data_IF_721060946971
#
_entry.id   IF_721060946971
#
_cell.length_a   1.000
_cell.length_b   1.000
_cell.length_c   1.000
_cell.angle_alpha   90.00
_cell.angle_beta   90.00
_cell.angle_gamma   90.00
#
_symmetry.space_group_name_H-M   'P 1'
#
loop_
_entity.id
_entity.type
_entity.pdbx_description
1 polymer ?
#
# COMPACT_ATOMS: atom_id res chain seq x y z
N UNK A 1 8.00 6.55 8.36
CA UNK A 1 6.28 5.88 8.62
C UNK A 1 5.67 4.71 8.06
N UNK A 2 5.51 4.36 7.06
CA UNK A 2 4.66 3.61 6.17
C UNK A 2 5.87 2.37 5.61
N UNK A 3 6.79 2.61 5.92
CA UNK A 3 7.91 1.40 5.46
C UNK A 3 7.84 0.54 7.51
N UNK A 4 8.20 1.48 8.28
CA UNK A 4 8.51 1.51 9.82
C UNK A 4 7.68 0.68 10.22
N UNK A 5 5.57 1.35 10.27
CA UNK A 5 5.06 0.32 10.33
C UNK A 5 4.99 -0.83 9.68
N UNK A 6 4.61 -1.03 8.58
CA UNK A 6 5.19 -2.48 7.66
C UNK A 6 5.90 -3.16 8.37
N UNK A 7 7.27 -3.14 8.50
CA UNK A 7 8.25 -4.04 9.18
C UNK A 7 8.20 -4.11 10.84
N UNK A 8 7.36 -3.20 11.48
CA UNK A 8 6.86 -3.61 12.79
C UNK A 8 6.16 -5.08 12.87
N UNK A 9 4.88 -4.40 11.57
CA UNK A 9 3.72 -4.92 12.21
C UNK A 9 3.83 -6.65 11.10
N UNK A 10 4.78 -6.92 9.90
CA UNK A 10 5.36 -7.68 9.70
C UNK A 10 6.39 -8.28 10.32
N UNK A 11 7.31 -7.77 10.93
CA UNK A 11 9.11 -8.64 11.61
C UNK A 11 9.33 -8.82 12.72
N UNK A 12 8.39 -7.84 13.11
CA UNK A 12 8.89 -7.39 14.96
C UNK A 12 10.12 -6.43 14.58
N UNK A 13 10.45 -5.79 13.54
CA UNK A 13 11.78 -5.19 13.65
C UNK A 13 11.54 -3.66 14.40
N UNK A 14 13.04 -3.52 14.81
CA UNK A 14 12.91 -2.18 15.51
C UNK A 14 13.82 -0.98 14.51
N UNK A 15 13.75 -0.30 14.88
CA UNK A 15 13.60 1.14 13.79
C UNK A 15 15.47 1.19 13.15
N UNK A 16 16.37 0.55 13.97
CA UNK A 16 17.75 0.41 13.56
C UNK A 16 17.58 -0.52 12.02
N UNK A 17 17.70 -1.49 12.30
CA UNK A 17 17.36 -3.15 11.53
C UNK A 17 16.78 -2.54 10.23
N UNK A 18 15.41 -1.64 10.09
CA UNK A 18 14.49 -1.01 9.08
C UNK A 18 15.75 -0.33 8.35
N UNK A 19 16.90 0.18 8.64
CA UNK A 19 17.34 1.47 7.55
C UNK A 19 18.27 0.34 6.59
N UNK A 20 18.74 -0.40 7.27
CA UNK A 20 19.49 -1.55 5.85
C UNK A 20 18.47 -1.86 4.87
N UNK A 21 17.46 -2.53 5.56
CA UNK A 21 16.07 -2.82 4.89
C UNK A 21 15.37 -2.22 4.00
N UNK A 22 15.65 -0.66 4.75
CA UNK A 22 14.65 0.64 3.65
C UNK A 22 15.75 0.73 2.44
N UNK A 23 17.14 0.58 2.46
CA UNK A 23 18.03 1.07 1.45
C UNK A 23 17.84 -0.38 0.29
N UNK A 24 17.55 -0.64 0.70
CA UNK A 24 17.73 -2.27 -0.06
C UNK A 24 16.40 -2.53 -1.08
N UNK A 25 15.64 -2.41 0.10
CA UNK A 25 14.23 -1.97 -1.06
C UNK A 25 13.97 -0.67 -1.99
N UNK A 26 14.60 0.07 -1.60
CA UNK A 26 14.98 1.25 -2.51
C UNK A 26 15.45 1.18 -3.96
N UNK A 27 16.70 0.31 -3.63
CA UNK A 27 17.00 -0.25 -5.00
C UNK A 27 16.72 -0.86 -5.64
N UNK A 28 16.08 -2.00 -4.87
CA UNK A 28 14.80 -2.67 -5.41
C UNK A 28 13.53 -2.46 -6.12
N UNK A 29 13.12 -1.52 -5.37
CA UNK A 29 11.74 -1.00 -6.53
C UNK A 29 12.46 -0.27 -7.71
N UNK A 30 13.84 0.63 -7.56
CA UNK A 30 14.34 1.01 -9.46
C UNK A 30 14.89 -0.17 -10.16
N UNK A 31 15.64 -0.94 -9.83
CA UNK A 31 15.57 -2.45 -10.70
C UNK A 31 14.66 -2.67 -11.25
N UNK A 32 13.42 -3.22 -10.69
CA UNK A 32 11.97 -3.71 -10.78
C UNK A 32 11.30 -3.39 -11.97
N UNK A 33 11.91 -2.46 -12.65
CA UNK A 33 11.20 -1.54 -14.00
C UNK A 33 12.49 -1.12 -15.27
N UNK A 34 13.76 -1.26 -14.30
CA UNK A 34 14.62 -1.08 -15.22
C UNK A 34 14.73 -2.29 -16.59
N UNK A 35 15.84 -1.84 -17.29
CA UNK A 35 15.80 -2.97 -18.44
C UNK A 35 16.90 -4.12 -17.66
N UNK A 36 16.77 -5.42 -17.55
CA UNK A 36 17.20 -6.16 -16.60
C UNK A 36 19.01 -6.89 -17.16
N UNK A 37 19.44 -5.60 -17.38
CA UNK A 37 21.23 -6.26 -17.62
C UNK A 37 21.47 -5.76 -16.47
N UNK A 38 22.36 -7.37 -16.20
CA UNK A 38 22.93 -7.25 -14.48
C UNK A 38 24.31 -7.24 -15.09
N UNK A 39 25.14 -5.95 -14.84
CA UNK A 39 26.33 -5.37 -15.09
C UNK A 39 26.47 -4.47 -13.70
N UNK A 40 27.39 -4.16 -13.12
CA UNK A 40 28.02 -3.05 -12.09
C UNK A 40 27.65 -1.99 -12.94
N UNK A 41 27.06 -1.17 -11.83
CA UNK A 41 26.47 0.45 -12.23
C UNK A 41 24.95 0.24 -13.00
N UNK A 42 24.50 -0.81 -13.04
CA UNK A 42 22.95 -0.74 -13.80
C UNK A 42 21.93 -0.84 -12.61
N UNK A 43 20.84 -0.15 -12.58
CA UNK A 43 19.62 -0.26 -11.74
C UNK A 43 19.65 -1.33 -11.74
N UNK A 44 19.11 -2.32 -12.84
CA UNK A 44 19.40 -4.03 -12.34
C UNK A 44 20.22 -4.64 -11.32
N UNK A 45 21.27 -4.89 -11.43
CA UNK A 45 22.46 -5.05 -10.71
C UNK A 45 22.44 -4.57 -9.18
N UNK A 46 22.13 -3.45 -8.70
CA UNK A 46 22.10 -2.66 -7.33
C UNK A 46 20.59 -2.87 -6.56
N UNK A 47 19.52 -3.10 -7.43
CA UNK A 47 18.25 -4.36 -7.34
C UNK A 47 18.54 -5.52 -6.87
N UNK A 48 19.64 -6.43 -7.51
CA UNK A 48 19.71 -7.61 -7.13
C UNK A 48 20.79 -7.64 -5.97
N UNK A 49 21.55 -6.72 -5.85
CA UNK A 49 22.41 -6.47 -4.41
C UNK A 49 21.82 -6.13 -3.47
N UNK A 50 20.56 -5.32 -3.36
CA UNK A 50 19.81 -5.04 -2.33
C UNK A 50 18.76 -5.99 -2.26
N UNK A 51 18.37 -6.98 -2.92
CA UNK A 51 17.74 -7.86 -2.79
C UNK A 51 18.53 -8.81 -2.00
N UNK A 52 19.32 -9.22 -2.58
CA UNK A 52 20.59 -10.08 -1.69
C UNK A 52 21.22 -9.93 0.11
N UNK A 53 21.93 -8.30 0.00
CA UNK A 53 21.22 -8.18 1.22
C UNK A 53 19.89 -8.12 2.11
N UNK A 54 18.56 -7.46 1.14
CA UNK A 54 17.45 -7.48 2.18
C UNK A 54 17.34 -9.42 2.91
N UNK A 55 17.58 -10.34 1.77
CA UNK A 55 17.26 -11.81 1.85
C UNK A 55 18.21 -12.65 2.99
N UNK A 56 19.34 -11.46 3.45
CA UNK A 56 20.01 -11.97 4.54
C UNK A 56 19.35 -11.58 5.96
N UNK A 57 19.32 -10.14 5.81
CA UNK A 57 18.45 -9.95 7.08
C UNK A 57 17.29 -10.21 7.61
N UNK A 58 16.27 -10.67 6.57
CA UNK A 58 15.06 -11.64 6.92
C UNK A 58 15.51 -13.21 7.11
N UNK A 59 16.72 -13.71 6.51
CA UNK A 59 17.18 -15.06 7.19
C UNK A 59 17.33 -14.77 8.55
N UNK A 60 18.50 -14.11 9.12
CA UNK A 60 18.57 -13.57 10.24
C UNK A 60 18.10 -13.41 11.49
N UNK A 61 16.43 -12.58 11.12
CA UNK A 61 14.95 -12.60 11.49
C UNK A 61 14.52 -13.49 11.98
N UNK A 62 13.97 -14.46 10.21
CA UNK A 62 13.41 -15.43 10.46
C UNK A 62 14.31 -16.78 11.74
N UNK A 63 15.62 -16.84 11.56
CA UNK A 63 16.14 -17.79 12.02
C UNK A 63 16.13 -17.38 13.71
N UNK A 64 16.45 -16.38 14.04
CA UNK A 64 16.04 -15.61 15.51
C UNK A 64 15.11 -15.92 16.18
N UNK A 65 14.06 -15.65 15.13
CA UNK A 65 12.36 -15.85 15.94
C UNK A 65 12.34 -17.81 15.75
N UNK A 66 12.88 -18.07 14.99
CA UNK A 66 12.05 -19.93 15.10
C UNK A 66 13.01 -20.54 16.59
N UNK A 67 14.50 -20.22 16.01
CA UNK A 67 15.24 -20.52 17.54
C UNK A 67 14.70 -20.25 18.84
N UNK A 68 14.04 -19.22 19.27
CA UNK A 68 13.24 -18.84 19.81
C UNK A 68 11.61 -19.53 20.58
N UNK A 69 11.01 -19.59 19.17
CA UNK A 69 10.20 -20.49 19.12
C UNK A 69 10.57 -21.85 19.78
N UNK A 70 11.29 -22.64 19.61
CA UNK A 70 11.62 -24.26 19.69
C UNK A 70 12.38 -23.80 21.40
N UNK A 71 12.76 -22.98 21.67
CA UNK A 71 13.64 -22.71 23.16
C UNK A 71 12.43 -23.05 23.98
N UNK A 72 11.58 -22.17 23.38
CA UNK A 72 10.11 -22.09 24.56
C UNK A 72 9.27 -23.34 24.97
N UNK A 73 9.74 -24.53 24.56
CA UNK A 73 9.59 -25.79 24.80
C UNK A 73 7.80 -25.98 24.62
N UNK A 74 7.53 -25.39 23.72
CA UNK A 74 5.61 -26.08 23.56
C UNK A 74 4.90 -25.19 24.47
N UNK A 75 5.31 -24.33 25.17
CA UNK A 75 4.13 -23.71 26.34
C UNK A 75 4.34 -22.51 25.12
N UNK A 76 3.20 -21.55 25.55
CA UNK A 76 3.28 -20.07 24.09
C UNK A 76 4.73 -19.37 24.26
N UNK A 77 5.16 -19.87 22.41
CA UNK A 77 5.84 -19.08 22.37
C UNK A 77 5.62 -17.81 22.60
N UNK A 78 6.70 -16.61 22.99
CA UNK A 78 6.39 -14.90 22.87
C UNK A 78 5.35 -14.78 21.81
N UNK A 79 4.22 -14.66 22.02
CA UNK A 79 3.56 -14.14 20.86
C UNK A 79 3.87 -12.73 20.65
N UNK A 80 4.64 -12.17 20.04
CA UNK A 80 5.27 -10.66 19.34
C UNK A 80 4.07 -10.02 18.83
N UNK A 81 2.99 -10.88 18.41
CA UNK A 81 1.50 -10.45 17.71
C UNK A 81 1.79 -9.83 15.86
N UNK A 82 3.19 -10.13 15.74
CA UNK A 82 3.23 -10.09 14.58
C UNK A 82 3.55 -10.85 13.41
N UNK A 83 3.04 -10.92 12.38
CA UNK A 83 2.49 -11.70 11.47
C UNK A 83 4.07 -12.81 11.25
N UNK A 84 5.31 -12.39 11.46
CA UNK A 84 6.25 -13.45 11.89
C UNK A 84 6.30 -14.60 12.66
N UNK A 85 5.26 -14.45 13.67
CA UNK A 85 4.93 -15.30 14.00
C UNK A 85 3.93 -16.38 13.76
N UNK A 86 3.38 -15.95 12.97
CA UNK A 86 2.23 -16.81 11.86
C UNK A 86 2.65 -18.07 11.05
N UNK A 87 4.05 -16.88 10.59
CA UNK A 87 5.19 -17.77 9.44
C UNK A 87 5.82 -18.75 10.52
N UNK A 88 6.87 -18.50 11.54
CA UNK A 88 7.02 -19.29 12.31
C UNK A 88 6.50 -20.65 12.29
N UNK A 89 5.19 -20.08 12.88
CA UNK A 89 4.18 -21.56 13.30
C UNK A 89 3.68 -22.15 12.13
N UNK A 90 3.57 -21.69 10.76
CA UNK A 90 3.41 -22.17 9.67
C UNK A 90 4.41 -23.20 9.03
N UNK A 91 5.69 -22.87 9.24
CA UNK A 91 6.94 -23.66 9.06
C UNK A 91 7.53 -24.75 9.61
N UNK A 92 7.07 -24.47 11.32
CA UNK A 92 7.28 -25.21 12.00
C UNK A 92 6.21 -26.79 12.38
N UNK A 93 5.14 -26.72 11.85
CA UNK A 93 4.26 -27.42 11.51
C UNK A 93 4.94 -28.96 10.90
N UNK A 94 3.92 -29.95 11.36
CA UNK A 94 4.56 -31.49 10.66
C UNK A 94 4.40 -31.44 9.11
N UNK A 95 3.40 -30.87 8.86
CA UNK A 95 2.76 -30.59 7.56
C UNK A 95 3.08 -29.07 7.27
N UNK A 96 3.87 -28.36 6.57
CA UNK A 96 4.01 -27.06 6.11
C UNK A 96 3.65 -26.93 5.18
N UNK A 97 2.74 -26.16 4.54
CA UNK A 97 2.12 -25.72 3.53
C UNK A 97 3.37 -24.12 2.53
N UNK A 98 4.36 -24.22 3.72
CA UNK A 98 5.20 -22.78 3.02
C UNK A 98 7.02 -23.36 3.63
N UNK A 99 7.70 -23.77 2.51
CA UNK A 99 9.11 -23.84 2.66
C UNK A 99 9.40 -22.89 3.44
N UNK A 100 10.82 -22.85 3.85
CA UNK A 100 11.07 -21.94 4.63
C UNK A 100 11.81 -20.18 3.56
N UNK A 101 12.71 -20.74 2.03
CA UNK A 101 12.79 -20.26 1.32
C UNK A 101 11.59 -19.31 0.99
N UNK A 102 10.00 -20.32 0.79
CA UNK A 102 8.69 -19.56 0.46
C UNK A 102 8.42 -18.69 0.73
N UNK A 103 8.76 -18.69 2.43
CA UNK A 103 8.66 -17.81 3.80
C UNK A 103 9.16 -16.45 3.63
N UNK A 104 10.40 -16.42 3.22
CA UNK A 104 11.52 -15.51 3.48
C UNK A 104 11.42 -14.35 1.85
N UNK A 105 10.62 -14.98 1.11
CA UNK A 105 10.11 -14.70 -0.27
C UNK A 105 8.49 -13.73 0.02
N UNK A 106 7.72 -14.34 0.56
CA UNK A 106 6.76 -13.92 1.05
C UNK A 106 6.47 -12.83 1.74
N UNK A 107 7.88 -12.82 3.11
CA UNK A 107 7.64 -11.95 3.98
C UNK A 107 8.73 -10.59 3.28
N UNK A 108 10.00 -10.63 2.03
CA UNK A 108 10.22 -9.58 1.11
C UNK A 108 9.02 -8.87 0.48
N UNK A 109 8.37 -9.90 -0.20
CA UNK A 109 7.32 -9.22 -1.36
C UNK A 109 6.00 -8.29 -0.36
N UNK A 110 5.69 -9.06 0.53
CA UNK A 110 4.70 -8.11 1.64
C UNK A 110 5.30 -6.86 1.93
N UNK A 111 6.49 -6.85 2.69
CA UNK A 111 7.50 -5.91 3.04
C UNK A 111 7.51 -4.69 1.69
N UNK A 112 7.88 -5.35 0.87
CA UNK A 112 7.92 -3.94 -0.69
C UNK A 112 6.50 -3.72 -0.72
N UNK A 113 5.22 -4.83 -0.60
CA UNK A 113 3.98 -3.95 -1.19
C UNK A 113 2.86 -3.10 -0.47
N UNK A 114 3.30 -3.77 1.01
CA UNK A 114 2.69 -2.22 1.93
C UNK A 114 2.91 -1.51 2.02
N UNK A 115 4.80 -0.92 1.94
CA UNK A 115 5.17 0.32 1.73
C UNK A 115 5.30 1.45 0.64
N UNK A 116 5.64 0.33 -0.25
CA UNK A 116 6.00 1.41 -1.76
C UNK A 116 4.06 1.96 -2.06
N UNK A 117 3.84 1.34 -2.51
CA UNK A 117 2.39 1.50 -2.76
C UNK A 117 1.27 2.44 -2.09
N UNK A 118 1.51 2.06 -0.52
CA UNK A 118 0.36 2.98 0.03
C UNK A 118 1.35 4.19 0.64
N UNK A 119 2.60 4.23 0.30
CA UNK A 119 3.28 5.99 0.73
C UNK A 119 3.16 6.61 -0.40
N UNK A 120 3.48 6.28 -2.23
CA UNK A 120 2.88 6.97 -3.20
C UNK A 120 1.61 7.18 -2.72
N UNK A 121 0.29 6.53 -2.37
CA UNK A 121 -1.42 7.09 -2.48
C UNK A 121 -1.22 7.93 -1.52
N UNK A 122 -0.50 7.82 -0.30
CA UNK A 122 -0.96 9.12 0.48
C UNK A 122 0.33 10.00 0.13
N UNK A 123 0.88 9.96 -0.45
CA UNK A 123 1.38 11.57 -1.21
C UNK A 123 0.62 11.82 -2.15
N UNK A 124 0.34 11.42 -3.36
CA UNK A 124 -0.71 11.64 -3.89
C UNK A 124 -1.75 12.26 -3.42
N UNK A 125 -2.55 11.78 -2.42
CA UNK A 125 -3.88 12.04 -1.35
C UNK A 125 -3.53 13.36 -0.62
N UNK A 126 -2.22 13.79 -0.17
CA UNK A 126 -2.02 15.43 0.25
C UNK A 126 -1.81 16.56 -0.51
N UNK A 127 -1.29 15.69 -1.61
CA UNK A 127 -0.86 17.01 -3.10
C UNK A 127 -2.44 17.11 -3.47
N UNK A 128 -3.47 15.96 -3.66
CA UNK A 128 -4.50 16.24 -3.95
C UNK A 128 -5.28 17.00 -3.18
N UNK A 129 -5.28 17.38 -1.96
CA UNK A 129 -6.00 17.26 -1.20
C UNK A 129 -5.49 19.00 -0.91
N UNK A 130 -3.79 19.25 -1.36
CA UNK A 130 -3.28 20.63 -1.42
C UNK A 130 -3.97 21.47 -2.22
N UNK A 131 -4.20 20.61 -3.56
CA UNK A 131 -4.97 21.38 -5.10
C UNK A 131 -6.21 21.79 -4.55
N UNK A 132 -6.91 21.34 -3.82
CA UNK A 132 -8.69 20.97 -3.56
C UNK A 132 -9.15 21.63 -1.96
N UNK A 133 -8.76 22.71 -2.15
CA UNK A 133 -9.54 23.18 -0.39
C UNK A 133 -10.66 22.69 -0.33
N UNK A 134 -11.65 22.80 -1.22
CA UNK A 134 -12.53 22.86 -1.18
C UNK A 134 -13.23 21.00 -0.82
N UNK A 135 -12.10 19.84 -1.18
CA UNK A 135 -12.02 19.07 -0.60
C UNK A 135 -11.68 18.38 0.62
N UNK A 136 -10.81 19.30 1.01
CA UNK A 136 -10.08 19.36 2.63
C UNK A 136 -11.09 19.95 3.28
N UNK A 137 -11.56 20.89 3.14
CA UNK A 137 -12.53 21.64 4.57
C UNK A 137 -13.76 20.28 4.22
N UNK A 138 -14.53 19.58 3.67
CA UNK A 138 -15.33 18.81 3.45
C UNK A 138 -14.60 17.31 4.64
N UNK A 139 -13.43 17.08 3.88
CA UNK A 139 -12.81 16.09 4.75
C UNK A 139 -12.04 16.64 6.08
N UNK A 140 -11.74 17.55 6.72
CA UNK A 140 -12.07 18.36 7.90
C UNK A 140 -12.96 18.35 8.70
N UNK A 141 -14.41 18.54 7.71
CA UNK A 141 -15.57 18.53 9.27
C UNK A 141 -16.02 17.21 9.22
N UNK A 142 -15.76 16.14 8.35
CA UNK A 142 -16.36 14.94 8.73
C UNK A 142 -15.15 14.32 10.02
N UNK A 143 -14.27 14.56 10.24
CA UNK A 143 -13.48 14.55 11.20
C UNK A 143 -13.73 14.84 12.50
N UNK A 144 -13.82 16.03 12.33
CA UNK A 144 -13.81 17.07 13.35
C UNK A 144 -15.16 16.82 13.96
N UNK A 145 -16.18 16.08 13.03
CA UNK A 145 -17.73 15.27 13.62
C UNK A 145 -17.70 14.12 14.38
N UNK A 146 -16.35 13.61 14.37
CA UNK A 146 -16.29 12.56 14.80
C UNK A 146 -15.53 12.27 16.35
N UNK A 147 -14.67 13.56 16.25
CA UNK A 147 -14.15 14.12 17.44
C UNK A 147 -15.06 14.50 18.73
N UNK A 148 -15.83 15.28 18.11
CA UNK A 148 -17.14 16.11 19.02
C UNK A 148 -18.13 15.05 19.19
N UNK A 149 -18.69 14.34 18.76
CA UNK A 149 -19.39 12.27 19.18
C UNK A 149 -18.21 11.87 19.86
N UNK A 150 -16.86 11.41 20.06
CA UNK A 150 -16.15 11.22 20.63
C UNK A 150 -16.14 11.82 22.26
N UNK A 151 -16.12 12.98 22.27
CA UNK A 151 -15.95 13.82 23.16
C UNK A 151 -17.30 14.05 24.08
N UNK A 152 -18.66 13.84 23.21
CA UNK A 152 -19.87 13.79 23.92
C UNK A 152 -20.32 12.15 24.57
N UNK A 153 -19.96 11.55 24.10
CA UNK A 153 -19.79 10.04 24.29
C UNK A 153 -18.97 9.79 25.81
N UNK A 154 -18.34 10.75 26.08
CA UNK A 154 -17.31 10.09 27.21
C UNK A 154 -16.64 9.32 26.85
N UNK A 155 -16.02 8.95 25.83
CA UNK A 155 -15.02 7.34 25.27
C UNK A 155 -13.92 8.03 25.70
N UNK A 156 -13.09 7.34 26.64
CA UNK A 156 -11.56 8.25 26.87
C UNK A 156 -10.09 7.21 26.90
N UNK A 157 -10.67 6.70 25.08
CA UNK A 157 -9.98 6.01 24.75
C UNK A 157 -8.22 6.41 23.69
N UNK A 158 -8.01 7.61 24.98
CA UNK A 158 -7.65 8.55 24.17
C UNK A 158 -7.00 9.16 22.76
N UNK A 159 -6.26 9.17 22.29
CA UNK A 159 -5.93 9.82 20.56
C UNK A 159 -6.06 8.45 19.44
N UNK A 160 -6.81 7.45 19.98
CA UNK A 160 -6.66 6.05 19.42
C UNK A 160 -8.02 6.19 18.63
N UNK A 161 -7.73 5.59 17.42
CA UNK A 161 -8.86 5.81 16.10
C UNK A 161 -9.68 4.32 16.53
N UNK A 162 -10.85 4.01 16.81
CA UNK A 162 -11.58 2.86 17.27
C UNK A 162 -12.11 2.21 15.63
N UNK A 163 -13.09 0.96 15.99
CA UNK A 163 -13.26 0.24 14.05
C UNK A 163 -14.54 1.15 13.67
N UNK A 164 -15.25 1.59 15.08
CA UNK A 164 -16.32 2.12 15.12
C UNK A 164 -16.37 3.33 14.19
N UNK A 165 -15.63 4.74 14.90
CA UNK A 165 -15.19 5.57 13.72
C UNK A 165 -14.28 5.27 12.26
N UNK A 166 -13.59 4.58 12.40
CA UNK A 166 -12.79 4.20 11.02
C UNK A 166 -14.62 3.88 10.62
N UNK A 167 -15.53 2.76 10.34
CA UNK A 167 -16.54 2.88 9.59
C UNK A 167 -17.09 3.81 9.01
N UNK A 168 -17.52 4.89 10.37
CA UNK A 168 -18.16 5.90 9.44
C UNK A 168 -17.48 7.51 8.60
N UNK A 169 -16.09 6.91 8.67
CA UNK A 169 -15.11 7.51 7.67
C UNK A 169 -15.79 7.48 6.46
N UNK A 170 -17.06 7.80 5.53
CA UNK A 170 -17.62 8.11 4.46
C UNK A 170 -17.11 8.83 3.34
N UNK A 171 -16.41 10.08 3.87
CA UNK A 171 -16.06 10.78 2.45
C UNK A 171 -14.52 10.40 2.59
N UNK A 172 -14.08 9.74 3.67
CA UNK A 172 -12.59 9.50 3.69
C UNK A 172 -12.30 8.58 2.73
N UNK A 173 -13.35 7.70 2.74
CA UNK A 173 -13.47 6.57 1.48
C UNK A 173 -13.70 7.23 0.28
N UNK A 174 -14.21 7.82 -0.09
CA UNK A 174 -14.40 8.14 -1.05
C UNK A 174 -13.10 9.10 -1.96
N UNK A 175 -12.49 10.23 -0.86
CA UNK A 175 -11.49 10.67 -0.85
C UNK A 175 -10.28 9.81 -1.51
N UNK A 176 -9.89 8.24 -0.34
CA UNK A 176 -8.99 7.25 -0.91
C UNK A 176 -9.70 6.98 -2.10
N UNK A 177 -10.64 6.63 -2.44
CA UNK A 177 -11.13 6.05 -3.85
C UNK A 177 -10.65 6.96 -4.88
N UNK A 178 -10.95 7.79 -5.13
CA UNK A 178 -10.60 8.42 -6.37
C UNK A 178 -9.35 8.89 -5.83
N UNK A 179 -8.53 8.92 -5.05
CA UNK A 179 -6.67 9.06 -5.04
C UNK A 179 -6.46 7.86 -5.81
N UNK A 180 -6.73 6.44 -5.67
CA UNK A 180 -6.39 5.36 -6.18
C UNK A 180 -6.41 5.41 -7.40
N UNK A 181 -7.51 6.17 -7.99
CA UNK A 181 -8.41 6.07 -9.03
C UNK A 181 -7.25 6.80 -9.72
N UNK A 182 -6.80 8.18 -9.50
CA UNK A 182 -5.87 8.67 -10.24
C UNK A 182 -4.74 8.20 -10.30
N UNK A 183 -4.36 7.68 -8.82
CA UNK A 183 -2.14 7.45 -8.68
C UNK A 183 -2.33 6.34 -9.71
N UNK A 184 -3.03 5.45 -10.10
CA UNK A 184 -3.18 4.33 -11.20
C UNK A 184 -1.58 3.32 -10.91
N UNK A 185 -1.16 3.43 -9.19
CA UNK A 185 0.19 2.82 -9.13
C UNK A 185 0.60 1.85 -9.84
N UNK A 186 -0.52 0.93 -10.24
CA UNK A 186 0.20 -0.18 -10.53
C UNK A 186 0.07 0.04 -12.45
N UNK A 187 0.75 0.35 -13.11
CA UNK A 187 1.03 0.61 -14.87
C UNK A 187 0.05 -0.47 -15.50
N UNK A 188 0.03 -1.63 -15.20
CA UNK A 188 -0.16 -2.64 -15.66
C UNK A 188 -0.58 -3.82 -14.65
N UNK A 189 -1.41 -4.61 -15.14
CA UNK A 189 -1.59 -6.27 -14.94
C UNK A 189 -1.25 -6.85 -15.68
N UNK A 190 -0.38 -7.79 -15.44
CA UNK A 190 0.21 -8.75 -16.46
C UNK A 190 -0.62 -10.34 -16.56
N UNK A 191 -0.85 -11.28 -17.31
CA UNK A 191 -1.17 -12.50 -17.45
C UNK A 191 -0.75 -13.21 -18.95
N UNK A 192 -0.72 -14.41 -18.76
CA UNK A 192 -0.24 -15.67 -19.86
C UNK A 192 -1.59 -16.06 -20.18
N UNK A 193 -2.25 -15.97 -21.19
CA UNK A 193 -3.35 -16.86 -21.78
C UNK A 193 -2.70 -18.61 -21.75
N UNK A 194 -3.49 -19.56 -21.45
CA UNK A 194 -3.33 -20.87 -21.15
C UNK A 194 -3.99 -21.91 -22.22
N UNK A 195 -4.82 -21.43 -22.92
CA UNK A 195 -5.52 -21.55 -23.94
C UNK A 195 -6.14 -20.53 -25.02
N UNK A 196 -6.35 -20.74 -26.22
CA UNK A 196 -6.86 -19.74 -27.09
C UNK A 196 -8.54 -19.03 -26.51
N UNK A 197 -8.32 -17.69 -26.30
CA UNK A 197 -9.58 -16.85 -25.49
C UNK A 197 -9.82 -16.09 -26.87
N UNK A 198 -11.66 -16.70 -26.62
CA UNK A 198 -12.49 -15.23 -27.56
C UNK A 198 -12.87 -14.36 -27.26
N UNK A 199 -12.88 -13.24 -27.11
CA UNK A 199 -12.68 -12.03 -26.82
C UNK A 199 -13.34 -11.13 -28.06
N UNK A 200 -14.43 -10.73 -27.53
CA UNK A 200 -15.59 -9.84 -28.58
C UNK A 200 -15.16 -9.93 -29.74
N UNK A 201 -15.32 -10.84 -30.63
CA UNK A 201 -14.63 -11.42 -31.69
C UNK A 201 -13.10 -11.98 -32.00
N UNK A 202 -12.32 -11.23 -31.04
CA UNK A 202 -10.86 -11.40 -31.63
C UNK A 202 -10.46 -12.92 -30.83
N UNK A 203 -9.59 -13.73 -31.54
CA UNK A 203 -8.92 -15.19 -31.02
C UNK A 203 -7.32 -14.28 -30.16
N UNK A 204 -7.56 -14.71 -28.86
CA UNK A 204 -6.35 -14.35 -28.06
C UNK A 204 -5.37 -15.60 -27.88
N UNK A 205 -4.36 -15.87 -28.56
CA UNK A 205 -3.57 -17.22 -28.64
C UNK A 205 -3.01 -17.54 -27.75
N UNK A 206 -3.09 -18.88 -27.21
CA UNK A 206 -2.54 -19.76 -26.64
C UNK A 206 -1.14 -18.99 -26.05
N UNK A 207 -0.61 -19.06 -24.72
CA UNK A 207 1.22 -18.49 -24.62
C UNK A 207 1.17 -17.15 -24.90
N UNK A 208 0.04 -16.27 -25.22
CA UNK A 208 0.31 -14.84 -25.09
C UNK A 208 0.14 -14.31 -24.03
N UNK A 209 1.72 -12.92 -23.92
CA UNK A 209 1.28 -11.76 -22.63
C UNK A 209 -0.09 -11.02 -22.66
N UNK A 210 -0.79 -11.04 -22.16
CA UNK A 210 -1.85 -9.93 -21.73
C UNK A 210 -1.46 -9.12 -20.96
N UNK A 211 -1.32 -7.39 -21.37
CA UNK A 211 -1.72 -6.71 -20.28
C UNK A 211 -2.88 -5.85 -20.07
N UNK A 212 -3.25 -5.94 -18.56
CA UNK A 212 -4.50 -5.24 -18.36
C UNK A 212 -4.01 -4.24 -17.90
N UNK A 213 -4.82 -2.87 -18.51
CA UNK A 213 -4.53 -1.26 -17.63
C UNK A 213 -6.08 -0.68 -17.34
N UNK A 214 -5.11 -0.75 -15.93
CA UNK A 214 -6.26 0.05 -14.95
C UNK A 214 -6.52 1.35 -15.72
N UNK A 215 -5.47 2.42 -15.98
CA UNK A 215 -5.71 3.19 -15.94
C UNK A 215 -6.56 3.70 -17.29
N UNK A 216 -6.76 3.09 -18.29
CA UNK A 216 -7.55 3.25 -19.49
C UNK A 216 -9.60 2.78 -18.83
N UNK A 217 -9.24 2.52 -17.86
CA UNK A 217 -10.69 2.09 -17.44
C UNK A 217 -10.67 3.74 -16.55
N UNK A 218 -9.85 3.51 -15.71
CA UNK A 218 -10.27 4.64 -14.74
C UNK A 218 -9.75 6.27 -15.52
N UNK A 219 -9.23 6.37 -16.25
CA UNK A 219 -9.47 7.68 -17.21
C UNK A 219 -10.75 7.38 -18.22
N UNK A 220 -11.22 6.89 -18.28
CA UNK A 220 -12.22 6.66 -19.44
C UNK A 220 -13.83 7.72 -19.59
N UNK A 221 -13.43 9.12 -20.36
CA UNK A 221 -14.48 9.99 -19.72
C UNK A 221 -15.70 9.32 -20.13
N UNK A 222 -16.51 8.27 -20.27
CA UNK A 222 -17.51 7.29 -21.28
C UNK A 222 -18.01 7.21 -19.57
N UNK A 223 -17.00 6.60 -18.38
CA UNK A 223 -17.00 5.84 -17.28
C UNK A 223 -17.16 6.80 -16.10
N UNK A 224 -15.89 7.85 -16.30
CA UNK A 224 -15.73 9.05 -15.49
C UNK A 224 -15.65 10.39 -16.19
N UNK A 225 -17.04 11.18 -16.09
CA UNK A 225 -16.82 12.24 -16.40
C UNK A 225 -15.90 13.03 -15.56
N UNK A 226 -15.35 14.20 -16.93
CA UNK A 226 -14.03 14.57 -16.46
C UNK A 226 -13.02 13.94 -15.26
N UNK A 227 -12.19 12.77 -15.80
CA UNK A 227 -11.69 11.90 -15.18
C UNK A 227 -10.49 12.31 -14.70
N UNK A 228 -9.98 13.68 -15.65
CA UNK A 228 -8.73 14.12 -14.64
C UNK A 228 -8.44 14.88 -13.19
N UNK A 229 -10.30 15.12 -13.06
CA UNK A 229 -10.60 16.10 -12.10
C UNK A 229 -10.79 14.78 -10.74
N UNK A 230 -10.15 15.51 -9.66
CA UNK A 230 -10.12 15.39 -8.33
C UNK A 230 -11.55 15.18 -7.57
N UNK A 231 -12.07 14.60 -8.03
CA UNK A 231 -13.92 14.73 -7.44
C UNK A 231 -14.18 13.21 -6.94
N UNK A 232 -14.17 13.26 -5.35
CA UNK A 232 -14.54 12.24 -4.14
C UNK A 232 -16.01 12.31 -4.58
N UNK A 233 -16.99 12.77 -4.81
CA UNK A 233 -18.37 12.14 -4.53
C UNK A 233 -18.74 11.60 -5.65
N UNK A 234 -17.83 11.64 -6.87
CA UNK A 234 -17.75 10.22 -7.63
C UNK A 234 -18.24 8.67 -7.07
N UNK A 235 -17.64 9.13 -6.13
CA UNK A 235 -17.85 7.42 -4.81
C UNK A 235 -18.86 7.54 -4.30
N UNK A 236 -19.64 8.35 -3.91
CA UNK A 236 -20.70 8.41 -3.22
C UNK A 236 -22.05 7.82 -4.28
N UNK A 237 -22.65 7.01 -3.01
CA UNK A 237 -23.33 5.71 -3.33
C UNK A 237 -22.48 4.43 -4.10
N UNK A 238 -21.89 4.69 -4.12
CA UNK A 238 -20.46 3.48 -4.85
C UNK A 238 -19.93 2.09 -3.94
N UNK A 239 -20.86 1.63 -3.29
CA UNK A 239 -20.72 0.63 -2.21
C UNK A 239 -19.82 -0.83 -2.76
N UNK A 240 -19.72 -0.47 -4.30
CA UNK A 240 -18.78 -1.65 -5.40
C UNK A 240 -17.41 -1.23 -5.78
N UNK A 241 -16.49 0.15 -5.01
CA UNK A 241 -15.91 0.62 -5.05
C UNK A 241 -14.61 -0.40 -4.36
N UNK A 242 -15.42 -0.79 -3.04
CA UNK A 242 -14.87 -1.54 -2.00
C UNK A 242 -13.83 -2.87 -2.61
N UNK A 243 -14.57 -3.75 -3.75
CA UNK A 243 -14.43 -5.12 -3.84
C UNK A 243 -13.74 -5.02 -5.36
N UNK A 244 -13.26 -3.95 -6.42
CA UNK A 244 -12.65 -3.94 -7.54
C UNK A 244 -13.89 -4.75 -8.42
N UNK A 245 -13.98 -3.57 -9.41
CA UNK A 245 -15.35 -3.93 -10.30
C UNK A 245 -14.73 -3.54 -11.47
N UNK A 246 -15.17 -4.09 -12.86
CA UNK A 246 -14.83 -3.91 -14.54
C UNK A 246 -14.95 -2.32 -14.56
N UNK A 247 -15.34 -1.49 -13.72
CA UNK A 247 -15.12 0.00 -13.80
C UNK A 247 -14.23 0.46 -13.18
N UNK A 248 -13.47 -0.01 -11.60
CA UNK A 248 -12.80 0.50 -10.62
C UNK A 248 -11.95 -1.08 -10.44
N UNK A 249 -10.55 -0.46 -11.08
CA UNK A 249 -9.23 -1.57 -10.55
C UNK A 249 -8.38 -1.41 -10.03
N UNK A 250 -8.31 -0.32 -9.11
CA UNK A 250 -7.12 0.26 -8.46
C UNK A 250 -6.48 -1.01 -7.72
N UNK A 251 -6.91 -2.18 -7.17
CA UNK A 251 -6.65 -2.87 -6.11
C UNK A 251 -6.58 -4.79 -7.33
N UNK A 252 -6.91 -4.64 -8.49
CA UNK A 252 -6.84 -5.59 -9.16
C UNK A 252 -8.18 -6.04 -9.42
N UNK A 253 -8.43 -7.20 -9.51
CA UNK A 253 -9.81 -8.53 -9.66
C UNK A 253 -9.76 -9.60 -9.88
N UNK A 254 -10.68 -10.05 -9.56
CA UNK A 254 -10.59 -11.69 -9.50
C UNK A 254 -9.68 -12.66 -8.06
N UNK A 255 -9.13 -13.26 -8.70
CA UNK A 255 -8.80 -14.59 -7.29
C UNK A 255 -7.10 -13.76 -6.80
N UNK A 256 -6.90 -12.62 -7.99
CA UNK A 256 -5.31 -12.20 -7.43
C UNK A 256 -6.08 -10.76 -6.73
N UNK A 257 -7.22 -10.27 -6.74
CA UNK A 257 -7.13 -9.19 -5.80
C UNK A 257 -6.16 -8.81 -4.82
N UNK A 258 -6.02 -7.70 -4.74
CA UNK A 258 -4.71 -7.01 -3.35
C UNK A 258 -5.43 -7.67 -2.28
N UNK A 259 -4.85 -8.63 -1.45
CA UNK A 259 -4.69 -8.82 -0.35
C UNK A 259 -4.69 -7.79 1.36
N UNK A 260 -3.87 -6.77 0.55
CA UNK A 260 -3.62 -5.82 1.03
C UNK A 260 -4.72 -4.36 1.21
N UNK A 261 -5.49 -4.93 0.31
CA UNK A 261 -6.61 -3.60 0.12
C UNK A 261 -7.20 -2.92 1.04
N UNK A 262 -8.07 -3.66 1.89
CA UNK A 262 -8.42 -2.90 3.45
C UNK A 262 -7.26 -2.33 4.45
N UNK A 263 -6.43 -3.22 4.56
CA UNK A 263 -5.49 -2.92 5.37
C UNK A 263 -4.53 -1.80 4.86
N UNK A 264 -4.41 -1.01 3.13
CA UNK A 264 -3.70 0.44 2.55
C UNK A 264 -4.80 0.96 2.65
N UNK A 265 -6.49 1.27 2.88
CA UNK A 265 -7.20 1.97 2.69
C UNK A 265 -7.28 2.38 4.54
N UNK A 266 -7.18 1.54 5.25
CA UNK A 266 -7.05 1.72 6.70
C UNK A 266 -6.08 2.54 7.21
N UNK A 267 -4.48 2.15 6.89
CA UNK A 267 -3.51 3.43 6.59
C UNK A 267 -3.86 4.86 6.49
N UNK A 268 -4.12 4.51 5.15
CA UNK A 268 -4.72 5.77 4.95
C UNK A 268 -5.66 6.53 5.22
N UNK A 269 -6.79 6.20 5.42
CA UNK A 269 -7.91 6.63 6.13
C UNK A 269 -7.15 7.44 7.93
N UNK A 270 -6.29 6.38 8.62
CA UNK A 270 -5.95 6.95 9.82
C UNK A 270 -4.74 7.98 9.94
N UNK A 271 -4.06 7.69 8.53
CA UNK A 271 -3.15 8.85 7.99
C UNK A 271 -4.22 10.10 7.79
N UNK A 272 -4.73 10.33 7.06
CA UNK A 272 -5.90 11.50 6.57
C UNK A 272 -6.33 11.67 8.30
N UNK A 273 -7.17 11.03 9.02
CA UNK A 273 -7.48 11.89 10.15
C UNK A 273 -6.51 12.21 11.18
N UNK A 274 -5.66 11.84 11.72
CA UNK A 274 -4.51 12.13 12.38
C UNK A 274 -3.94 13.98 11.70
N UNK A 275 -3.97 13.84 10.38
CA UNK A 275 -3.55 14.36 9.73
C UNK A 275 -4.02 16.21 9.91
N UNK A 276 -5.40 16.10 9.22
CA UNK A 276 -6.33 16.98 9.71
C UNK A 276 -6.91 17.22 10.43
N UNK A 277 -6.86 16.87 11.65
CA UNK A 277 -7.10 16.94 13.32
C UNK A 277 -5.99 17.22 14.07
N UNK A 278 -5.11 17.03 13.79
CA UNK A 278 -3.66 17.58 14.45
C UNK A 278 -3.21 18.41 13.97
N UNK A 279 -2.86 19.01 12.78
CA UNK A 279 -1.87 19.61 11.92
C UNK A 279 -2.64 20.04 10.82
N UNK A 280 -1.67 21.81 9.98
CA UNK A 280 -1.99 22.28 9.04
C UNK A 280 -0.61 21.91 7.74
N UNK A 281 -0.69 21.91 6.79
CA UNK A 281 0.41 21.89 5.84
C UNK A 281 0.60 22.93 5.03
N UNK A 282 1.50 23.68 4.17
CA UNK A 282 1.95 24.01 3.42
C UNK A 282 2.75 23.50 2.26
N UNK A 283 2.68 23.90 0.97
CA UNK A 283 3.58 23.06 0.13
C UNK A 283 4.85 24.12 -0.27
N UNK A 284 5.81 24.05 0.39
CA UNK A 284 7.03 24.12 0.54
C UNK A 284 7.75 24.27 -1.42
N UNK A 285 7.26 22.95 -2.19
CA UNK A 285 8.31 22.66 -3.54
C UNK A 285 7.75 21.10 -4.02
N UNK A 286 8.51 21.41 -4.96
CA UNK A 286 8.07 19.72 -5.64
C UNK A 286 6.50 19.78 -6.04
N UNK A 287 6.18 18.28 -6.06
CA UNK A 287 5.13 17.97 -6.35
C UNK A 287 4.60 17.77 -7.71
N UNK A 288 6.07 17.64 -8.76
CA UNK A 288 5.91 17.54 -9.97
C UNK A 288 5.73 15.51 -10.05
N UNK A 289 4.64 15.34 -10.86
CA UNK A 289 4.22 13.90 -10.96
C UNK A 289 4.58 13.51 -12.65
N UNK A 290 5.39 12.60 -12.20
CA UNK A 290 5.90 11.91 -13.82
C UNK A 290 5.26 10.50 -13.39
N UNK A 291 4.97 9.59 -14.55
CA UNK A 291 4.41 8.10 -14.60
C UNK A 291 6.01 7.54 -15.55
N UNK A 292 6.53 7.06 -14.78
CA UNK A 292 7.90 5.99 -15.48
C UNK A 292 8.05 4.52 -15.37
N UNK A 293 7.23 3.28 -15.86
CA UNK A 293 5.75 3.34 -16.21
C UNK A 293 4.64 4.16 -14.83
N UNK A 294 5.16 3.62 -13.42
CA UNK A 294 4.14 4.04 -12.64
C UNK A 294 4.29 5.53 -11.69
N UNK A 295 3.64 5.98 -10.82
CA UNK A 295 3.73 7.16 -10.20
C UNK A 295 4.93 7.47 -9.39
N UNK A 296 5.58 9.08 -9.92
CA UNK A 296 6.63 9.00 -9.54
C UNK A 296 6.10 10.43 -9.05
N UNK A 297 7.51 11.13 -7.67
CA UNK A 297 7.62 12.58 -7.20
C UNK A 297 9.35 12.59 -7.46
N UNK A 298 10.39 12.80 -8.62
CA UNK A 298 11.24 12.73 -9.09
C UNK A 298 11.66 13.67 -7.93
N UNK A 299 10.81 15.20 -7.93
CA UNK A 299 11.72 15.74 -6.55
C UNK A 299 11.32 15.85 -5.19
N UNK A 300 10.49 14.82 -5.10
CA UNK A 300 9.81 14.82 -3.69
C UNK A 300 8.39 15.44 -4.08
N UNK A 301 7.66 15.65 -2.57
CA UNK A 301 6.84 16.34 -2.42
C UNK A 301 7.11 17.06 -0.90
N UNK A 302 7.65 18.64 -1.02
CA UNK A 302 7.65 19.32 -0.09
C UNK A 302 7.16 19.91 0.91
N UNK A 303 6.54 19.55 2.17
CA UNK A 303 5.34 20.20 2.71
C UNK A 303 6.19 20.84 3.97
N UNK A 304 5.77 22.07 4.98
CA UNK A 304 5.60 22.46 6.01
C UNK A 304 4.85 21.62 7.24
N UNK A 305 4.70 21.06 8.24
CA UNK A 305 3.42 20.52 8.79
C UNK A 305 3.49 21.41 10.12
N UNK A 306 2.67 22.18 10.40
CA UNK A 306 3.14 22.57 11.66
C UNK A 306 1.56 22.27 12.39
N UNK A 307 1.55 22.01 13.59
CA UNK A 307 0.60 21.55 14.81
C UNK A 307 -0.34 22.51 14.52
N UNK A 308 -1.72 22.41 14.57
CA UNK A 308 -3.05 22.81 14.87
C UNK A 308 -3.52 23.32 15.99
N UNK A 309 -3.85 24.70 15.93
CA UNK A 309 -4.32 25.19 17.68
C UNK A 309 -5.47 24.35 17.94
#
# INVERSE_FOLDING_TARGET
MVFELSASKLLGLEPSRSKVLRKSFFDFVRGLISFPLYLPGTAYYACMQGRMSAMEVLQQVLEERTRSAEAAGGGEARCHGDFLDYVVQEITKEKPVLTEGMALDLLFVLLFASFHTTSLAITLAVKLLTDNPRVLEELMVEHETILNQREAGGESDGDRVTWKEYKSMTFTSQVINETVRLANIAPGIFRKTLKDVQFRGYTIPAGWGVMVCPLAVHLNPDIYPDPLTFNPSRFKDKLEANRGSRHFMAFGGGLRSCVGADFSKLQMAIFLHFLVTKYRWIQLGGGKIVRCPGLEFPDGYLIQIRQRD
#
